data_IF_313704161795
#
_entry.id   IF_313704161795
#
_cell.length_a   1.000
_cell.length_b   1.000
_cell.length_c   1.000
_cell.angle_alpha   90.00
_cell.angle_beta   90.00
_cell.angle_gamma   90.00
#
_symmetry.space_group_name_H-M   'P 1'
#
loop_
_entity.id
_entity.type
_entity.pdbx_description
1 polymer ?
#
# COMPACT_ATOMS: atom_id res chain seq x y z
N UNK A 1 24.46 59.98 28.40
CA UNK A 1 22.67 60.03 29.04
C UNK A 1 21.76 59.86 27.60
N UNK A 2 21.52 58.86 26.62
CA UNK A 2 20.17 59.10 26.32
C UNK A 2 20.34 58.13 25.32
N UNK A 3 19.62 56.86 25.34
CA UNK A 3 19.91 55.69 24.27
C UNK A 3 18.77 55.67 23.02
N UNK A 4 19.34 55.38 21.62
CA UNK A 4 18.57 55.09 20.94
C UNK A 4 18.31 53.53 20.44
N UNK A 5 17.32 53.21 20.83
CA UNK A 5 16.70 51.55 20.62
C UNK A 5 15.91 52.23 19.52
N UNK A 6 16.54 51.40 18.21
CA UNK A 6 15.16 50.99 17.56
C UNK A 6 15.93 50.29 16.24
N UNK A 7 15.44 48.24 16.32
CA UNK A 7 15.01 47.49 15.29
C UNK A 7 15.50 47.36 14.39
N UNK A 8 16.67 46.11 14.51
CA UNK A 8 16.81 45.45 13.10
C UNK A 8 15.57 44.35 12.47
N UNK A 9 14.88 44.89 11.58
CA UNK A 9 13.86 44.36 10.77
C UNK A 9 14.57 42.94 10.27
N UNK A 10 14.26 41.83 11.44
CA UNK A 10 14.36 40.33 10.98
C UNK A 10 13.48 40.19 9.71
N UNK A 11 13.52 40.11 8.23
CA UNK A 11 13.07 39.86 7.11
C UNK A 11 13.10 38.08 7.12
N UNK A 12 12.46 37.73 7.77
CA UNK A 12 12.35 36.03 7.55
C UNK A 12 12.16 35.50 5.94
N UNK A 13 12.86 35.95 5.35
CA UNK A 13 12.60 35.29 3.61
C UNK A 13 11.78 34.26 3.76
N UNK A 14 10.82 33.94 3.20
CA UNK A 14 9.58 32.52 2.69
C UNK A 14 10.76 31.69 1.93
N UNK A 15 11.31 30.70 2.49
CA UNK A 15 11.34 29.65 1.89
C UNK A 15 11.21 28.90 0.24
N UNK A 16 11.81 28.63 -0.46
CA UNK A 16 11.56 28.92 -2.30
C UNK A 16 10.42 27.16 -1.75
N UNK A 17 9.65 27.50 -2.01
CA UNK A 17 8.56 25.83 -2.16
C UNK A 17 8.55 26.06 -3.72
N UNK A 18 9.52 25.03 -3.76
CA UNK A 18 9.66 24.44 -4.94
C UNK A 18 7.93 24.30 -5.72
N UNK A 19 8.43 24.45 -6.88
CA UNK A 19 7.29 25.11 -7.72
C UNK A 19 6.39 23.19 -8.02
N UNK A 20 5.10 23.50 -7.70
CA UNK A 20 4.67 21.86 -7.44
C UNK A 20 4.84 20.55 -8.58
N UNK A 21 5.09 21.30 -9.73
CA UNK A 21 5.61 20.86 -10.90
C UNK A 21 6.51 20.30 -10.77
N UNK A 22 7.34 20.94 -10.33
CA UNK A 22 9.32 19.89 -10.18
C UNK A 22 9.01 18.71 -8.97
N UNK A 23 8.32 19.23 -8.44
CA UNK A 23 8.18 17.95 -7.10
C UNK A 23 7.16 16.32 -7.64
N UNK A 24 6.23 17.20 -8.51
CA UNK A 24 5.27 15.97 -9.56
C UNK A 24 6.33 14.95 -10.55
N UNK A 25 6.82 15.81 -11.00
CA UNK A 25 8.18 14.95 -11.64
C UNK A 25 9.00 13.72 -11.09
N UNK A 26 9.36 14.71 -10.06
CA UNK A 26 10.39 13.41 -9.12
C UNK A 26 9.92 12.52 -8.41
N UNK A 27 8.44 13.00 -8.04
CA UNK A 27 7.58 12.10 -7.27
C UNK A 27 7.57 10.90 -8.44
N UNK A 28 6.39 10.68 -9.41
CA UNK A 28 6.37 9.83 -10.49
C UNK A 28 7.69 9.17 -11.08
N UNK A 29 9.16 9.77 -10.79
CA UNK A 29 9.93 8.55 -11.00
C UNK A 29 10.37 7.66 -10.15
N UNK A 30 9.99 7.86 -9.07
CA UNK A 30 10.12 7.16 -7.84
C UNK A 30 8.71 5.77 -7.94
N UNK A 31 8.14 5.99 -8.45
CA UNK A 31 6.90 4.67 -8.41
C UNK A 31 7.80 4.06 -9.57
N UNK A 32 8.81 2.95 -9.48
CA UNK A 32 8.97 2.25 -10.65
C UNK A 32 7.39 1.63 -11.12
N UNK A 33 6.23 1.02 -11.12
CA UNK A 33 5.22 0.60 -11.22
C UNK A 33 3.87 1.39 -11.04
N UNK A 34 3.07 1.05 -11.96
CA UNK A 34 1.82 1.90 -11.91
C UNK A 34 0.74 0.41 -11.41
N UNK A 35 -0.29 1.17 -10.17
CA UNK A 35 -1.57 0.09 -10.12
C UNK A 35 -1.88 -0.39 -10.77
N UNK A 36 -2.22 -1.82 -10.44
CA UNK A 36 -3.00 -2.40 -11.12
C UNK A 36 -3.78 -3.75 -10.15
N UNK A 37 -4.50 -4.43 -10.61
CA UNK A 37 -5.20 -5.34 -9.57
C UNK A 37 -4.63 -6.61 -8.98
N UNK A 38 -3.10 -6.24 -9.21
CA UNK A 38 -2.07 -7.48 -8.48
C UNK A 38 -1.04 -7.14 -7.36
N UNK A 39 -1.08 -5.49 -7.70
CA UNK A 39 -0.15 -4.89 -6.49
C UNK A 39 0.02 -3.74 -5.72
N UNK A 40 -1.25 -4.14 -5.44
CA UNK A 40 -1.90 -2.69 -4.20
C UNK A 40 -1.16 -2.50 -3.00
N UNK A 41 -0.88 -3.53 -2.48
CA UNK A 41 -0.37 -3.19 -1.27
C UNK A 41 0.70 -2.88 -1.01
N UNK A 42 1.51 -3.10 -1.88
CA UNK A 42 2.90 -2.76 -2.35
C UNK A 42 2.88 -0.93 -3.52
N UNK A 43 2.33 -1.07 -3.57
CA UNK A 43 2.19 0.02 -4.71
C UNK A 43 1.48 0.80 -3.46
N UNK A 44 0.33 1.29 -2.46
CA UNK A 44 0.26 1.80 -1.12
C UNK A 44 1.24 2.03 -0.30
N UNK A 45 2.07 1.21 0.17
CA UNK A 45 2.89 1.28 0.85
C UNK A 45 4.06 2.22 0.33
N UNK A 46 4.82 2.57 -1.21
CA UNK A 46 5.38 3.26 -1.40
C UNK A 46 4.75 4.59 -2.12
N UNK A 47 3.59 4.50 -2.15
CA UNK A 47 3.10 6.32 -2.64
C UNK A 47 2.59 6.56 -1.40
N UNK A 48 2.40 5.89 -0.01
CA UNK A 48 2.20 6.27 1.06
C UNK A 48 3.49 7.01 1.68
N UNK A 49 4.42 6.25 1.67
CA UNK A 49 5.90 6.85 2.41
C UNK A 49 6.28 8.05 1.12
N UNK A 50 6.27 8.08 -0.10
CA UNK A 50 6.73 8.66 -0.91
C UNK A 50 5.54 10.19 -0.34
N UNK A 51 4.36 10.15 -0.26
CA UNK A 51 3.79 11.35 0.12
C UNK A 51 3.92 11.76 1.20
N UNK A 52 3.80 11.07 2.25
CA UNK A 52 4.51 11.32 3.69
C UNK A 52 5.91 12.25 3.37
N UNK A 53 7.00 11.74 3.13
CA UNK A 53 8.11 12.38 2.90
C UNK A 53 8.12 13.84 1.85
N UNK A 54 6.61 14.23 1.43
CA UNK A 54 6.92 15.97 0.79
C UNK A 54 5.97 16.15 1.48
N UNK A 55 4.96 15.68 2.72
CA UNK A 55 3.74 16.83 3.32
C UNK A 55 2.93 16.62 2.37
N UNK A 56 2.42 15.96 1.92
CA UNK A 56 1.09 15.88 0.83
C UNK A 56 -0.11 14.49 1.54
N UNK A 57 0.30 13.95 2.05
CA UNK A 57 -0.58 12.98 2.96
C UNK A 57 -1.64 13.53 3.70
N UNK A 58 -1.79 14.70 3.75
CA UNK A 58 -2.92 15.89 4.44
C UNK A 58 -3.50 15.97 3.34
N UNK A 59 -3.52 15.66 2.32
CA UNK A 59 -4.63 15.69 1.50
C UNK A 59 -5.36 14.52 1.50
N UNK A 60 -5.08 13.68 1.74
CA UNK A 60 -5.64 12.54 1.51
C UNK A 60 -5.77 11.49 2.81
N UNK A 61 -5.64 12.01 3.67
CA UNK A 61 -6.22 11.21 5.14
C UNK A 61 -7.84 12.30 5.91
N UNK A 62 -7.62 13.06 5.11
CA UNK A 62 -8.60 14.38 5.33
C UNK A 62 -8.31 15.23 6.49
N UNK A 63 -6.87 15.39 6.96
CA UNK A 63 -6.31 16.48 7.97
C UNK A 63 -6.66 18.00 7.71
N UNK A 64 -6.58 17.90 6.07
CA UNK A 64 -6.66 19.15 5.37
C UNK A 64 -7.60 19.61 4.12
N UNK A 65 -8.78 19.67 5.10
CA UNK A 65 -10.14 20.13 4.66
C UNK A 65 -10.10 21.04 3.40
N UNK A 66 -11.15 20.88 2.13
CA UNK A 66 -11.09 22.39 1.29
C UNK A 66 -11.38 23.27 2.20
N UNK A 67 -10.65 24.85 1.84
CA UNK A 67 -11.45 25.78 2.78
C UNK A 67 -12.50 26.90 1.74
N UNK A 68 -13.29 27.35 2.87
CA UNK A 68 -14.22 28.06 1.88
C UNK A 68 -13.90 28.53 0.35
N UNK A 69 -14.40 28.30 -0.51
CA UNK A 69 -14.11 28.78 -1.87
C UNK A 69 -14.63 30.20 -1.78
N UNK A 70 -15.29 30.47 -0.80
CA UNK A 70 -15.65 32.26 -1.40
C UNK A 70 -15.61 32.75 0.16
N UNK A 71 -14.89 34.34 0.33
CA UNK A 71 -14.69 34.91 1.67
C UNK A 71 -15.89 36.06 1.20
N UNK A 72 -16.63 36.57 2.72
CA UNK A 72 -17.42 37.70 2.97
C UNK A 72 -16.42 38.81 3.46
N UNK A 73 -16.30 39.99 3.04
CA UNK A 73 -15.84 41.04 3.50
C UNK A 73 -17.17 42.10 4.15
N UNK A 74 -16.46 42.59 5.28
CA UNK A 74 -17.23 43.29 6.43
C UNK A 74 -18.36 43.90 5.63
N UNK A 75 -17.96 44.49 4.39
CA UNK A 75 -18.77 45.21 3.22
C UNK A 75 -19.82 44.06 2.35
N UNK A 76 -20.10 43.05 2.79
CA UNK A 76 -20.38 42.08 2.31
C UNK A 76 -20.39 41.95 0.63
N UNK A 77 -18.95 42.12 0.26
CA UNK A 77 -18.64 41.72 -0.94
C UNK A 77 -17.98 40.55 -0.98
N UNK A 78 -18.52 39.60 -2.29
CA UNK A 78 -18.04 38.08 -2.07
C UNK A 78 -17.12 38.02 -3.34
N UNK A 79 -15.57 37.86 -2.26
CA UNK A 79 -14.59 37.41 -3.07
C UNK A 79 -13.71 35.98 -2.96
N UNK A 80 -12.78 35.49 -3.89
CA UNK A 80 -12.58 34.24 -4.16
C UNK A 80 -11.01 34.20 -3.24
N UNK A 81 -11.80 33.09 -1.88
CA UNK A 81 -10.85 32.64 -1.25
C UNK A 81 -8.86 32.54 -1.86
N UNK A 82 -7.98 33.04 -1.36
CA UNK A 82 -6.89 32.72 -1.64
C UNK A 82 -6.32 31.62 -1.11
N UNK A 83 -6.65 31.14 0.30
CA UNK A 83 -6.24 29.91 0.45
C UNK A 83 -6.95 28.87 -0.28
N UNK A 84 -8.24 29.05 -0.29
CA UNK A 84 -8.86 27.70 -1.48
C UNK A 84 -7.90 27.70 -2.59
N UNK A 85 -7.88 28.36 -3.89
CA UNK A 85 -7.24 28.50 -4.80
C UNK A 85 -5.64 27.68 -4.06
N UNK A 86 -4.98 28.26 -3.32
CA UNK A 86 -3.85 27.10 -3.07
C UNK A 86 -3.64 26.00 -2.58
N UNK A 87 -5.31 25.53 -2.17
CA UNK A 87 -5.31 24.42 -2.03
C UNK A 87 -5.66 23.31 -2.65
N UNK A 88 -6.57 24.27 -3.88
CA UNK A 88 -6.81 23.81 -4.98
C UNK A 88 -5.75 22.96 -5.94
N UNK A 89 -4.88 24.15 -5.73
CA UNK A 89 -3.64 23.78 -6.46
C UNK A 89 -3.04 22.59 -6.23
N UNK A 90 -2.85 22.83 -5.37
CA UNK A 90 -1.70 21.47 -4.69
C UNK A 90 -2.93 20.07 -4.56
N UNK A 91 -3.76 20.03 -4.72
CA UNK A 91 -5.03 18.85 -5.05
C UNK A 91 -5.15 18.51 -6.46
N UNK A 92 -5.27 19.54 -7.45
CA UNK A 92 -4.96 19.31 -8.72
C UNK A 92 -3.54 18.45 -9.01
N UNK A 93 -1.93 19.01 -8.35
CA UNK A 93 -0.96 18.67 -8.90
C UNK A 93 -0.88 16.97 -7.89
N UNK A 94 -1.92 17.16 -6.97
CA UNK A 94 -1.61 15.52 -6.05
C UNK A 94 -2.52 14.38 -7.35
N UNK A 95 -3.78 14.80 -7.26
CA UNK A 95 -4.91 14.30 -8.72
C UNK A 95 -3.82 13.65 -10.26
N UNK A 96 -2.87 14.83 -10.34
CA UNK A 96 -1.55 14.64 -11.67
C UNK A 96 -1.05 13.75 -11.60
N UNK A 97 -0.66 13.30 -10.27
CA UNK A 97 0.91 12.50 -9.59
C UNK A 97 -0.08 11.18 -9.57
N UNK A 98 -1.58 11.01 -8.92
CA UNK A 98 -2.09 9.66 -8.59
C UNK A 98 -2.36 8.98 -10.24
N UNK A 99 -2.85 9.82 -11.24
CA UNK A 99 -3.14 9.34 -12.36
C UNK A 99 -1.72 9.39 -13.25
N UNK A 100 -0.50 9.61 -13.10
CA UNK A 100 0.73 8.86 -13.61
C UNK A 100 0.93 8.03 -13.23
N UNK A 101 0.58 7.42 -11.78
CA UNK A 101 1.29 6.19 -11.54
C UNK A 101 0.05 5.15 -10.81
N UNK A 102 -1.16 5.20 -12.03
CA UNK A 102 -2.04 4.36 -12.24
C UNK A 102 -1.87 3.55 -13.59
N UNK A 103 -2.11 2.80 -13.36
CA UNK A 103 -2.97 1.89 -15.09
C UNK A 103 -4.01 2.38 -15.73
N UNK A 104 -4.14 2.57 -16.91
CA UNK A 104 -5.51 2.96 -17.66
C UNK A 104 -6.59 1.75 -17.43
N UNK A 105 -6.59 0.41 -16.81
CA UNK A 105 -8.35 -0.35 -16.15
C UNK A 105 -8.57 0.63 -14.67
N UNK A 106 -7.27 1.26 -13.97
CA UNK A 106 -7.63 1.86 -12.50
C UNK A 106 -7.59 3.15 -12.98
N UNK A 107 -7.41 4.11 -13.69
CA UNK A 107 -8.08 5.02 -13.98
C UNK A 107 -9.29 4.74 -14.18
N UNK A 108 -9.94 4.14 -15.25
CA UNK A 108 -11.40 4.14 -15.71
C UNK A 108 -12.02 4.18 -13.98
N UNK A 109 -11.34 3.03 -12.88
CA UNK A 109 -12.31 3.08 -11.93
C UNK A 109 -12.67 4.10 -11.18
N UNK A 110 -11.62 5.29 -11.16
CA UNK A 110 -11.91 6.63 -10.56
C UNK A 110 -12.58 8.04 -11.67
N UNK A 111 -12.83 7.61 -12.53
CA UNK A 111 -13.53 8.53 -13.68
C UNK A 111 -15.21 8.98 -12.33
N UNK A 112 -14.81 10.19 -12.45
CA UNK A 112 -16.16 11.15 -12.14
C UNK A 112 -15.20 11.35 -10.53
N UNK A 113 -14.26 11.12 -10.24
CA UNK A 113 -14.00 11.84 -9.18
C UNK A 113 -13.51 12.91 -8.99
N UNK A 114 -13.56 14.08 -8.20
CA UNK A 114 -12.99 15.46 -8.58
C UNK A 114 -11.96 15.76 -7.29
N UNK A 115 -11.73 15.13 -6.45
CA UNK A 115 -10.56 15.32 -5.81
C UNK A 115 -9.76 13.97 -5.81
N UNK A 116 -8.25 14.39 -5.14
CA UNK A 116 -7.18 13.53 -4.57
C UNK A 116 -7.74 12.35 -3.63
N UNK A 117 -8.27 12.76 -2.59
CA UNK A 117 -9.08 12.19 -1.44
C UNK A 117 -10.36 11.46 -2.12
N UNK A 118 -10.90 11.86 -2.86
CA UNK A 118 -12.54 11.16 -3.64
C UNK A 118 -11.42 9.88 -4.39
N UNK A 119 -10.41 10.04 -5.10
CA UNK A 119 -9.70 9.01 -5.93
C UNK A 119 -8.85 7.86 -5.13
N UNK A 120 -8.18 8.47 -3.78
CA UNK A 120 -7.86 7.65 -2.58
C UNK A 120 -8.41 6.90 -1.91
N UNK A 121 -9.96 7.08 -1.42
CA UNK A 121 -10.54 6.44 -0.98
C UNK A 121 -11.12 5.27 -2.03
N UNK A 122 -11.52 5.44 -3.16
CA UNK A 122 -12.38 5.18 -4.44
C UNK A 122 -11.20 3.66 -4.26
N UNK A 123 -9.80 4.04 -4.37
CA UNK A 123 -8.79 3.21 -4.92
C UNK A 123 -8.93 2.34 -3.33
N UNK A 124 -8.75 3.06 -1.89
CA UNK A 124 -8.40 2.14 -0.61
C UNK A 124 -10.34 1.00 -0.78
N UNK A 125 -10.84 2.21 -0.95
CA UNK A 125 -12.47 0.79 -0.93
C UNK A 125 -12.15 0.12 -1.93
N UNK A 126 -11.82 -0.16 -3.32
CA UNK A 126 -11.68 -1.46 -4.38
C UNK A 126 -10.34 -2.49 -4.30
N UNK A 127 -9.55 -1.87 -3.79
CA UNK A 127 -8.33 -3.26 -3.66
C UNK A 127 -8.40 -3.45 -2.07
N UNK A 128 -8.88 -2.96 -1.12
CA UNK A 128 -8.68 -3.24 0.35
C UNK A 128 -9.60 -4.31 0.10
N UNK A 129 -10.93 -4.65 -0.77
CA UNK A 129 -11.85 -5.89 -0.52
C UNK A 129 -11.33 -6.69 -1.33
N UNK A 130 -10.46 -6.35 -2.96
CA UNK A 130 -9.78 -7.52 -3.59
C UNK A 130 -8.61 -7.91 -2.98
N UNK A 131 -7.72 -7.24 -2.35
CA UNK A 131 -7.04 -7.85 -1.16
C UNK A 131 -7.07 -8.87 -0.63
N UNK A 132 -8.16 -8.52 0.44
CA UNK A 132 -8.96 -9.47 1.15
C UNK A 132 -9.90 -10.84 0.77
N UNK A 133 -10.24 -10.62 -0.31
CA UNK A 133 -10.67 -10.99 -1.05
C UNK A 133 -9.40 -12.88 -1.38
N UNK A 134 -8.38 -11.78 -2.06
CA UNK A 134 -7.52 -12.84 -1.93
C UNK A 134 -6.35 -12.99 -1.42
N UNK A 135 -6.37 -12.41 -0.03
CA UNK A 135 -5.91 -13.46 1.24
C UNK A 135 -7.06 -14.13 1.61
N UNK A 136 -8.57 -14.29 1.20
CA UNK A 136 -8.89 -15.53 1.99
C UNK A 136 -8.81 -16.76 1.15
N UNK A 137 -8.94 -16.88 -0.54
CA UNK A 137 -8.90 -17.43 -1.68
C UNK A 137 -7.54 -18.34 -1.36
N UNK A 138 -6.10 -17.38 -1.26
CA UNK A 138 -4.93 -17.90 -1.31
C UNK A 138 -5.10 -19.25 0.37
N UNK A 139 -5.64 -18.59 1.36
CA UNK A 139 -5.73 -19.07 2.87
C UNK A 139 -6.31 -20.45 2.16
N UNK A 140 -7.53 -20.55 1.67
CA UNK A 140 -8.52 -21.71 1.15
C UNK A 140 -7.53 -22.17 0.15
N UNK A 141 -7.12 -21.85 -0.88
CA UNK A 141 -6.07 -22.99 -1.73
C UNK A 141 -5.01 -23.65 -0.49
N UNK A 142 -4.50 -22.97 0.11
CA UNK A 142 -3.43 -23.88 1.06
C UNK A 142 -4.06 -24.88 1.70
N UNK A 143 -5.47 -24.50 2.26
CA UNK A 143 -5.68 -25.43 3.53
C UNK A 143 -6.40 -26.78 3.01
N UNK A 144 -6.45 -25.99 1.11
CA UNK A 144 -6.80 -27.06 0.59
C UNK A 144 -6.48 -28.29 -0.06
N UNK A 145 -4.90 -27.81 -0.13
CA UNK A 145 -3.90 -28.79 -1.38
C UNK A 145 -3.73 -30.17 -0.61
N UNK A 146 -3.67 -31.58 -1.00
CA UNK A 146 -3.80 -32.65 -0.84
C UNK A 146 -2.49 -32.79 -1.86
N UNK A 147 -1.51 -33.94 -1.17
CA UNK A 147 -0.73 -34.68 -2.25
C UNK A 147 -1.14 -35.21 -3.25
N UNK A 148 -2.36 -36.11 -2.51
CA UNK A 148 -2.65 -37.26 -3.71
C UNK A 148 -1.99 -37.94 -4.21
N UNK A 149 -1.97 -37.97 -5.83
CA UNK A 149 -1.06 -39.26 -6.22
C UNK A 149 0.29 -38.60 -6.89
N UNK A 150 0.74 -37.27 -6.34
CA UNK A 150 1.46 -36.79 -6.60
C UNK A 150 3.26 -36.69 -5.67
N UNK A 151 4.48 -36.39 -6.24
CA UNK A 151 5.59 -36.73 -5.52
C UNK A 151 5.16 -36.01 -4.15
N UNK A 152 6.20 -36.04 -3.05
CA UNK A 152 5.84 -35.64 -1.88
C UNK A 152 7.20 -34.06 -2.79
N UNK A 153 7.77 -33.99 -3.41
CA UNK A 153 8.45 -32.66 -3.94
C UNK A 153 7.59 -31.87 -4.49
N UNK A 154 6.95 -32.40 -5.25
CA UNK A 154 5.52 -31.89 -5.95
C UNK A 154 4.67 -31.42 -5.36
N UNK A 155 3.99 -31.89 -4.34
CA UNK A 155 3.55 -31.17 -3.42
C UNK A 155 3.86 -30.29 -2.49
N UNK A 156 5.26 -30.60 -1.97
CA UNK A 156 5.67 -29.56 -1.07
C UNK A 156 5.98 -27.92 -2.00
N UNK A 157 6.42 -28.27 -3.36
CA UNK A 157 6.47 -27.14 -4.33
C UNK A 157 5.17 -26.30 -4.11
N UNK A 158 4.17 -26.50 -4.37
CA UNK A 158 2.77 -25.88 -4.56
C UNK A 158 2.39 -25.23 -3.04
N UNK A 159 2.71 -26.33 -1.84
CA UNK A 159 2.17 -25.80 -0.61
C UNK A 159 3.28 -24.23 -0.61
N UNK A 160 4.57 -24.23 -0.95
CA UNK A 160 5.43 -23.10 -1.39
C UNK A 160 4.82 -21.99 -1.61
N UNK A 161 4.78 -22.15 -2.91
CA UNK A 161 4.43 -21.61 -4.31
C UNK A 161 2.88 -20.29 -3.54
N UNK A 162 2.01 -20.89 -2.90
CA UNK A 162 0.98 -20.29 -2.45
C UNK A 162 1.06 -19.84 -0.99
N UNK A 163 2.36 -20.14 -0.24
CA UNK A 163 3.02 -19.43 1.12
C UNK A 163 3.59 -18.12 0.41
N UNK A 164 4.78 -18.51 -0.57
CA UNK A 164 5.47 -17.08 -1.55
C UNK A 164 4.01 -16.27 -1.80
N UNK A 165 3.00 -16.94 -2.38
CA UNK A 165 1.95 -15.70 -2.74
C UNK A 165 1.26 -14.87 -1.48
N UNK A 166 1.05 -15.91 -0.48
CA UNK A 166 0.70 -15.24 0.81
C UNK A 166 1.93 -14.08 1.41
N UNK A 167 3.23 -14.25 1.29
CA UNK A 167 3.96 -13.18 1.89
C UNK A 167 4.36 -12.36 1.19
N UNK A 168 3.91 -12.62 -0.18
CA UNK A 168 4.08 -10.84 -1.39
C UNK A 168 2.80 -10.43 -1.11
N UNK A 169 1.52 -10.28 -0.55
CA UNK A 169 0.93 -9.48 0.09
C UNK A 169 0.56 -9.37 1.19
N UNK A 170 1.49 -9.47 2.40
CA UNK A 170 2.30 -9.27 3.81
C UNK A 170 1.21 -10.43 4.59
N UNK A 171 0.99 -11.51 4.05
CA UNK A 171 0.41 -12.23 4.99
C UNK A 171 1.93 -13.26 4.87
N UNK A 172 2.09 -13.70 6.46
CA UNK A 172 2.84 -14.39 6.83
C UNK A 172 2.31 -15.51 7.81
N UNK A 173 2.71 -16.76 6.83
CA UNK A 173 2.00 -18.22 7.63
C UNK A 173 2.89 -18.77 8.54
N UNK A 174 2.66 -18.41 9.75
CA UNK A 174 3.24 -19.15 10.93
C UNK A 174 4.54 -20.61 10.47
N UNK A 175 5.19 -21.32 11.40
CA UNK A 175 5.90 -22.79 10.55
C UNK A 175 4.87 -23.62 11.40
N UNK A 176 4.11 -23.58 11.95
CA UNK A 176 3.10 -24.28 12.77
C UNK A 176 1.77 -24.21 12.13
N UNK A 177 1.33 -23.26 11.57
CA UNK A 177 -0.14 -23.49 10.88
C UNK A 177 0.92 -24.47 9.49
N UNK A 178 1.70 -23.72 9.18
CA UNK A 178 2.51 -24.38 7.51
C UNK A 178 2.74 -26.07 7.30
N UNK A 179 3.64 -26.14 9.09
CA UNK A 179 3.17 -27.83 9.37
C UNK A 179 2.19 -28.60 9.18
N UNK A 180 0.94 -27.91 9.82
CA UNK A 180 -0.01 -28.51 9.88
C UNK A 180 -1.31 -28.62 8.94
N UNK A 181 -1.19 -27.77 7.59
CA UNK A 181 -1.09 -27.48 6.35
C UNK A 181 -0.76 -28.95 6.04
N UNK A 182 0.89 -29.14 5.89
CA UNK A 182 1.28 -30.03 5.21
C UNK A 182 1.03 -31.37 5.70
N UNK A 183 1.31 -31.68 7.02
CA UNK A 183 0.63 -33.07 7.37
C UNK A 183 -0.93 -33.35 7.77
N UNK A 184 -1.57 -32.41 7.38
CA UNK A 184 -2.97 -32.50 6.53
C UNK A 184 -3.23 -33.03 5.38
N UNK A 185 -2.43 -32.46 4.38
CA UNK A 185 -2.51 -32.93 3.22
C UNK A 185 -1.90 -34.54 2.45
N UNK A 186 -1.28 -34.99 3.59
CA UNK A 186 -0.48 -36.23 3.27
C UNK A 186 -1.65 -37.49 3.27
N UNK A 187 -1.74 -38.33 2.61
CA UNK A 187 -2.48 -40.00 2.76
C UNK A 187 -2.44 -40.67 3.60
N UNK A 188 -2.96 -41.29 4.46
CA UNK A 188 -3.19 -42.50 5.06
C UNK A 188 -1.91 -43.15 5.25
N UNK A 189 -1.09 -43.36 4.44
CA UNK A 189 0.36 -44.02 3.92
C UNK A 189 1.21 -43.47 4.60
N UNK A 190 1.46 -42.26 4.80
CA UNK A 190 2.16 -41.01 5.55
C UNK A 190 1.79 -40.90 7.25
N UNK A 191 0.99 -41.49 7.86
CA UNK A 191 0.31 -41.49 9.17
C UNK A 191 1.66 -41.70 9.86
N UNK A 192 2.19 -42.59 10.14
CA UNK A 192 3.69 -43.02 10.83
C UNK A 192 4.25 -41.95 10.72
N UNK A 193 4.89 -41.44 9.88
CA UNK A 193 5.31 -40.15 9.46
C UNK A 193 5.05 -38.94 10.21
N UNK A 194 3.64 -38.96 9.57
CA UNK A 194 3.03 -37.82 10.30
C UNK A 194 3.02 -37.37 11.86
N UNK A 195 2.92 -38.76 12.45
CA UNK A 195 2.43 -38.70 13.29
C UNK A 195 4.21 -38.32 14.54
N UNK A 196 5.40 -39.24 13.83
CA UNK A 196 6.16 -38.69 14.43
C UNK A 196 7.00 -37.33 14.21
N UNK A 197 6.44 -36.70 13.02
CA UNK A 197 6.98 -35.07 12.81
C UNK A 197 6.23 -34.52 14.09
N UNK A 198 4.78 -34.64 14.10
CA UNK A 198 3.92 -33.85 15.64
C UNK A 198 4.73 -33.99 16.69
N UNK A 199 5.75 -34.92 17.11
CA UNK A 199 6.10 -35.11 18.74
C UNK A 199 7.54 -35.05 18.19
N UNK A 200 8.23 -34.46 17.00
CA UNK A 200 9.75 -33.85 16.94
C UNK A 200 10.06 -32.25 17.06
N UNK A 201 9.47 -31.84 17.92
CA UNK A 201 9.41 -30.38 18.06
C UNK A 201 10.88 -29.54 17.51
N UNK A 202 11.70 -30.29 16.67
CA UNK A 202 12.67 -29.81 15.58
C UNK A 202 12.82 -29.94 13.87
N UNK A 203 11.69 -30.71 13.58
CA UNK A 203 11.38 -31.41 12.27
C UNK A 203 11.12 -29.86 11.56
N UNK A 204 11.24 -29.02 12.12
CA UNK A 204 10.35 -27.52 11.34
C UNK A 204 11.69 -27.15 10.29
N UNK A 205 13.01 -26.92 11.04
CA UNK A 205 14.55 -27.10 10.32
C UNK A 205 13.90 -27.70 8.92
N UNK A 206 13.94 -29.08 8.99
CA UNK A 206 14.27 -30.12 8.14
C UNK A 206 13.10 -29.68 7.03
N UNK A 207 12.28 -29.48 7.36
CA UNK A 207 11.21 -29.40 6.08
C UNK A 207 11.54 -27.71 5.41
N UNK A 208 12.05 -26.71 6.18
CA UNK A 208 12.77 -26.10 5.52
C UNK A 208 13.59 -25.62 4.26
N UNK A 209 14.47 -26.82 4.60
CA UNK A 209 15.94 -27.01 3.70
C UNK A 209 15.26 -28.16 2.85
N UNK A 210 14.36 -28.61 3.09
CA UNK A 210 13.39 -29.60 1.63
C UNK A 210 12.84 -28.62 0.87
N UNK A 211 12.18 -27.49 1.67
CA UNK A 211 11.13 -26.51 0.40
C UNK A 211 12.65 -25.41 0.04
N UNK A 212 13.83 -25.56 0.75
CA UNK A 212 14.78 -24.44 -0.02
C UNK A 212 15.37 -25.27 -1.12
N UNK A 213 15.82 -27.06 -0.92
CA UNK A 213 16.33 -27.82 -1.49
C UNK A 213 15.74 -28.34 -2.83
N UNK A 214 14.37 -27.96 -3.49
CA UNK A 214 13.41 -28.22 -4.30
C UNK A 214 14.07 -27.24 -5.59
N UNK A 215 15.19 -26.88 -5.41
CA UNK A 215 15.67 -25.99 -6.67
C UNK A 215 15.84 -26.60 -8.04
#
# INVERSE_FOLDING_TARGET
MEPTTNSAQNTSNPTPVHSPLLLLNNMANLMSTKLDSTNYMIWKLQISTILDAFSMIDHLDGSNPPPSPFLFTDAGTQSANPTFLLWKKRDKALLTLLYSILSSPVIAMVVGQSTSLEVWNTLEERFTSTARANVLNLKMELQSIRKGNETITTYLQRVKTVSDKLSAVGVHTDHEELLHVILKGLPKEYALFASAIRVIDGCLGRLQSLLVGCT
#
